data_IF_427512496400
#
_entry.id   IF_427512496400
#
_cell.length_a   1.000
_cell.length_b   1.000
_cell.length_c   1.000
_cell.angle_alpha   90.00
_cell.angle_beta   90.00
_cell.angle_gamma   90.00
#
_symmetry.space_group_name_H-M   'P 1'
#
loop_
_entity.id
_entity.type
_entity.pdbx_description
1 polymer ?
#
# COMPACT_ATOMS: atom_id res chain seq x y z
N UNK A 1 -15.78 -7.50 0.16
CA UNK A 1 -16.21 -7.65 1.89
C UNK A 1 -16.21 -6.22 2.70
N UNK A 2 -16.22 -6.49 3.88
CA UNK A 2 -15.88 -5.00 5.02
C UNK A 2 -14.57 -4.35 5.34
N UNK A 3 -14.21 -3.37 4.72
CA UNK A 3 -12.95 -3.35 4.90
C UNK A 3 -12.21 -2.83 6.30
N UNK A 4 -11.38 -3.59 7.02
CA UNK A 4 -11.07 -3.69 8.13
C UNK A 4 -10.47 -2.23 8.70
N UNK A 5 -10.90 -1.60 9.38
CA UNK A 5 -10.55 0.00 9.97
C UNK A 5 -9.45 -0.42 11.52
N UNK A 6 -8.47 -0.15 11.09
CA UNK A 6 -7.97 0.77 12.52
C UNK A 6 -6.45 0.44 12.48
N UNK A 7 -5.33 0.36 13.45
CA UNK A 7 -4.16 0.28 13.63
C UNK A 7 -3.77 -0.96 14.22
N UNK A 8 -2.79 -1.52 14.00
CA UNK A 8 -1.96 -2.32 15.00
C UNK A 8 -0.88 -1.68 15.95
N UNK A 9 -0.59 -2.47 17.18
CA UNK A 9 0.58 -1.94 17.62
C UNK A 9 1.68 -2.37 16.88
N UNK A 10 1.96 -3.96 16.48
CA UNK A 10 3.11 -4.29 15.75
C UNK A 10 2.29 -4.61 14.41
N UNK A 11 2.82 -4.73 12.97
CA UNK A 11 2.53 -5.63 11.90
C UNK A 11 1.74 -7.04 11.84
N UNK A 12 0.50 -6.90 11.13
CA UNK A 12 -0.79 -7.83 11.42
C UNK A 12 -0.53 -8.52 10.04
N UNK A 13 -1.67 -9.76 9.97
CA UNK A 13 -1.78 -10.51 8.89
C UNK A 13 -2.59 -10.22 8.22
N UNK A 14 -3.26 -9.19 7.95
CA UNK A 14 -4.36 -8.58 7.48
C UNK A 14 -4.15 -6.62 7.28
N UNK A 15 -4.14 -6.37 5.59
CA UNK A 15 -4.59 -5.03 5.65
C UNK A 15 -5.01 -4.45 6.18
N UNK A 16 -4.81 -3.11 6.74
CA UNK A 16 -6.16 -2.42 7.23
C UNK A 16 -6.72 -0.88 6.91
N UNK A 17 -7.50 -0.63 6.38
CA UNK A 17 -7.73 0.99 6.52
C UNK A 17 -6.75 1.59 7.67
N UNK A 18 -5.90 2.69 7.31
CA UNK A 18 -5.38 3.69 8.32
C UNK A 18 -5.81 5.14 7.93
N UNK A 19 -6.02 5.25 6.79
CA UNK A 19 -6.51 6.54 6.14
C UNK A 19 -7.97 6.62 6.53
N UNK A 20 -9.31 6.28 6.87
CA UNK A 20 -10.47 6.21 7.16
C UNK A 20 -11.34 7.35 6.31
N UNK A 21 -11.87 8.36 6.44
CA UNK A 21 -12.43 9.21 5.98
C UNK A 21 -12.02 9.74 4.69
N UNK A 22 -10.46 9.91 5.02
CA UNK A 22 -9.56 10.59 3.76
C UNK A 22 -9.75 9.60 2.44
N UNK A 23 -10.09 8.55 2.45
CA UNK A 23 -10.25 8.17 1.42
C UNK A 23 -11.06 8.40 0.24
N UNK A 24 -12.49 9.07 1.42
CA UNK A 24 -13.13 9.99 0.39
C UNK A 24 -12.68 11.49 -0.60
N UNK A 25 -11.67 11.92 0.26
CA UNK A 25 -11.53 13.42 -0.11
C UNK A 25 -10.85 13.40 -1.76
N UNK A 26 -10.40 12.36 -2.21
CA UNK A 26 -10.19 12.72 -3.64
C UNK A 26 -11.31 11.98 -4.43
N UNK A 27 -12.25 11.15 -4.40
CA UNK A 27 -13.17 10.69 -5.06
C UNK A 27 -14.25 12.32 -5.32
N UNK A 28 -14.41 12.87 -4.09
CA UNK A 28 -15.56 13.90 -3.61
C UNK A 28 -14.70 14.96 -4.26
N UNK A 29 -13.58 15.59 -4.92
CA UNK A 29 -12.99 16.68 -5.58
C UNK A 29 -12.98 16.47 -6.78
N UNK A 30 -13.00 15.16 -7.19
CA UNK A 30 -13.15 14.57 -8.96
C UNK A 30 -14.70 14.69 -9.25
N UNK A 31 -15.54 14.46 -8.54
CA UNK A 31 -16.80 14.35 -8.61
C UNK A 31 -17.26 15.50 -8.74
N UNK A 32 -16.86 17.16 -7.89
CA UNK A 32 -17.11 18.08 -7.81
C UNK A 32 -16.38 18.55 -9.21
N UNK A 33 -15.24 18.71 -9.43
CA UNK A 33 -14.59 19.28 -10.45
C UNK A 33 -14.96 18.43 -12.09
N UNK A 34 -16.11 17.59 -11.76
CA UNK A 34 -16.16 16.69 -12.97
C UNK A 34 -14.57 16.08 -14.11
N UNK A 35 -14.20 15.41 -13.11
CA UNK A 35 -12.78 15.30 -13.89
C UNK A 35 -12.59 13.41 -13.83
N UNK A 36 -11.97 13.02 -14.51
CA UNK A 36 -11.94 11.18 -14.26
C UNK A 36 -10.90 11.30 -12.89
N UNK A 37 -11.53 9.98 -12.08
CA UNK A 37 -11.09 9.17 -10.90
C UNK A 37 -10.46 8.13 -10.72
N UNK A 38 -8.91 8.10 -10.74
CA UNK A 38 -8.36 6.55 -10.89
C UNK A 38 -8.08 6.36 -9.46
N UNK A 39 -9.30 5.01 -8.58
CA UNK A 39 -9.02 4.84 -7.11
C UNK A 39 -7.94 3.91 -6.99
N UNK A 40 -6.56 4.35 -6.83
CA UNK A 40 -5.56 3.82 -6.76
C UNK A 40 -5.19 2.76 -5.67
N UNK A 41 -5.74 3.89 -4.75
CA UNK A 41 -5.65 3.26 -3.58
C UNK A 41 -6.64 1.80 -2.91
N UNK A 42 -8.09 1.68 -3.52
CA UNK A 42 -8.92 0.20 -3.89
C UNK A 42 -8.06 -0.42 -4.67
N UNK A 43 -7.62 -0.08 -5.61
CA UNK A 43 -6.82 -1.35 -6.89
C UNK A 43 -5.61 -1.74 -5.76
N UNK A 44 -4.73 -0.83 -5.31
CA UNK A 44 -3.49 -1.52 -4.40
C UNK A 44 -3.90 -2.69 -3.54
N UNK A 45 -5.22 -1.92 -2.78
CA UNK A 45 -5.50 -2.67 -1.53
C UNK A 45 -5.93 -4.00 -1.97
N UNK A 46 -6.85 -3.90 -3.12
CA UNK A 46 -7.47 -5.19 -3.58
C UNK A 46 -6.00 -6.39 -3.76
N UNK A 47 -5.39 -5.82 -5.08
CA UNK A 47 -4.06 -6.57 -5.41
C UNK A 47 -3.24 -7.09 -4.07
N UNK A 48 -3.07 -6.37 -3.42
CA UNK A 48 -2.14 -6.46 -1.79
C UNK A 48 -2.98 -7.76 -1.20
N UNK A 49 -3.90 -7.81 -0.71
CA UNK A 49 -5.11 -8.29 -0.15
C UNK A 49 -4.97 -9.36 -0.42
N UNK A 50 -5.54 -10.19 -2.29
CA UNK A 50 -5.57 -10.91 -3.08
C UNK A 50 -4.03 -11.62 -3.27
N UNK A 51 -2.90 -11.00 -2.92
CA UNK A 51 -1.23 -11.30 -3.17
C UNK A 51 -1.28 -12.49 -1.59
N UNK A 52 -2.18 -11.89 -0.87
CA UNK A 52 -1.78 -12.09 0.95
C UNK A 52 -0.26 -11.52 1.22
N UNK A 53 0.04 -11.83 2.74
CA UNK A 53 1.32 -11.60 3.21
C UNK A 53 2.34 -11.56 2.70
N UNK A 54 2.46 -12.81 2.35
CA UNK A 54 3.90 -13.64 2.04
C UNK A 54 4.53 -12.68 0.42
N UNK A 55 3.61 -12.66 -0.23
CA UNK A 55 3.49 -12.42 -2.06
C UNK A 55 3.57 -10.72 -2.17
N UNK A 56 2.85 -10.47 -1.60
CA UNK A 56 2.46 -8.57 -1.36
C UNK A 56 4.17 -8.30 -0.85
N UNK A 57 5.09 -8.32 -0.07
CA UNK A 57 6.31 -8.22 0.12
C UNK A 57 6.95 -7.75 -1.30
N UNK A 58 6.75 -8.59 -2.45
CA UNK A 58 7.53 -8.27 -3.48
C UNK A 58 6.85 -6.96 -4.03
N UNK A 59 6.23 -5.96 -3.72
CA UNK A 59 5.45 -5.04 -4.30
C UNK A 59 6.12 -3.53 -3.54
N UNK A 60 6.81 -4.55 -2.60
CA UNK A 60 7.19 -3.14 -1.43
C UNK A 60 8.58 -3.03 -1.07
N UNK A 61 9.28 -1.78 -0.64
CA UNK A 61 10.68 -1.27 -0.77
C UNK A 61 11.89 -2.45 0.64
N UNK A 62 11.76 -3.59 0.54
CA UNK A 62 12.29 -4.19 1.43
C UNK A 62 13.94 -4.85 0.38
N UNK A 63 14.74 -3.58 1.60
CA UNK A 63 15.81 -3.49 0.52
C UNK A 63 17.01 -4.74 1.80
N UNK A 64 17.83 -5.55 1.32
CA UNK A 64 18.70 -6.47 1.90
C UNK A 64 19.60 -5.68 2.03
N UNK A 65 20.10 -5.86 3.32
CA UNK A 65 21.24 -5.68 4.04
C UNK A 65 22.75 -5.79 3.17
N UNK A 66 23.73 -5.20 3.26
CA UNK A 66 24.57 -4.80 2.70
C UNK A 66 24.72 -4.24 0.82
N UNK A 67 23.40 -4.21 0.44
CA UNK A 67 23.26 -4.42 -0.90
C UNK A 67 23.23 -2.90 -1.48
N UNK A 68 23.22 -2.05 -1.01
CA UNK A 68 23.75 -0.51 -0.61
C UNK A 68 24.24 0.28 0.31
N UNK A 69 24.97 0.83 -0.43
CA UNK A 69 25.96 1.72 0.63
C UNK A 69 25.48 2.81 1.61
N UNK A 70 23.94 3.84 1.05
CA UNK A 70 23.19 4.48 1.66
C UNK A 70 22.57 3.81 2.71
N UNK A 71 21.98 2.49 2.47
CA UNK A 71 21.32 1.65 3.57
C UNK A 71 22.26 0.50 3.63
N UNK A 72 23.10 -0.09 4.61
CA UNK A 72 23.93 -1.21 4.56
C UNK A 72 23.19 -1.51 5.50
N UNK A 73 22.09 -1.46 6.27
CA UNK A 73 21.65 -2.47 7.68
C UNK A 73 20.57 -3.16 6.56
N UNK A 74 20.06 -2.53 5.30
CA UNK A 74 18.96 -2.56 4.68
C UNK A 74 17.67 -2.27 5.36
N UNK A 75 16.72 -2.12 5.15
CA UNK A 75 15.42 -2.08 5.55
C UNK A 75 14.28 -2.79 4.76
N UNK A 76 13.30 -2.98 5.77
CA UNK A 76 11.98 -3.42 5.56
C UNK A 76 11.08 -2.26 5.90
N UNK A 77 10.38 -1.73 4.40
CA UNK A 77 9.42 -0.94 4.45
C UNK A 77 8.07 -1.04 3.81
N UNK A 78 7.16 -1.59 4.63
CA UNK A 78 5.60 -1.84 3.85
C UNK A 78 5.26 -0.48 3.66
N UNK A 79 5.45 0.33 3.33
CA UNK A 79 4.19 1.65 2.80
C UNK A 79 4.90 1.96 1.84
N UNK A 80 6.46 1.93 1.38
CA UNK A 80 6.74 2.63 -0.11
C UNK A 80 6.81 1.37 -0.90
N UNK A 81 6.16 1.36 -2.14
CA UNK A 81 6.09 0.76 -3.59
C UNK A 81 7.22 0.49 -4.56
N UNK A 82 7.61 -0.68 -4.35
CA UNK A 82 8.98 -0.34 -5.84
C UNK A 82 8.70 -0.70 -6.88
N UNK A 83 9.78 -0.57 -8.11
CA UNK A 83 9.59 -0.27 -9.52
C UNK A 83 8.89 -1.55 -9.47
N UNK A 84 8.39 -2.87 -9.41
CA UNK A 84 8.33 -4.36 -9.48
C UNK A 84 6.46 -3.80 -9.91
N UNK A 85 5.73 -3.38 -9.03
CA UNK A 85 4.39 -3.06 -8.64
C UNK A 85 4.28 -2.83 -10.40
N UNK A 86 4.59 -1.94 -11.63
CA UNK A 86 4.31 -1.98 -12.73
C UNK A 86 3.89 -3.34 -13.07
N UNK A 87 4.53 -4.81 -13.12
CA UNK A 87 5.02 -5.20 -13.86
C UNK A 87 3.81 -6.36 -13.34
N UNK A 88 3.07 -6.11 -12.35
CA UNK A 88 1.88 -6.93 -12.00
C UNK A 88 0.02 -6.69 -12.35
#
# INVERSE_FOLDING_TARGET
MTEIKGSYEKEGPVLVDTHGKYLESPRRVAGEMNVSFIDLNKLIHDLVTGMGVENSRKLFMWIPSGQYEFCPEGKIDNTHLNIYMVDV
#
